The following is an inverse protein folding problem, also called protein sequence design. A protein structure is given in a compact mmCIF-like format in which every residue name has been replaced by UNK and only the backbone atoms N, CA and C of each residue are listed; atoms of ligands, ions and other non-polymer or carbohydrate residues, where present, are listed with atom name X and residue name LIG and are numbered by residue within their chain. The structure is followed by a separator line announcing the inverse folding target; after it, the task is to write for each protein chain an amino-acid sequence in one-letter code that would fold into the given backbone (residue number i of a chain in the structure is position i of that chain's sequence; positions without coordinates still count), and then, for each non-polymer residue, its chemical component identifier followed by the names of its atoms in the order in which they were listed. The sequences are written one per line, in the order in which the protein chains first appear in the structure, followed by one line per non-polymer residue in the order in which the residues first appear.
data_IF_663552215716
#
_entry.id   IF_663552215716
#
_cell.length_a   1.000
_cell.length_b   1.000
_cell.length_c   1.000
_cell.angle_alpha   90.00
_cell.angle_beta   90.00
_cell.angle_gamma   90.00
#
_symmetry.space_group_name_H-M   'P 1'
#
loop_
_entity.id
_entity.type
_entity.pdbx_description
1 polymer ?
#
# COMPACT_ATOMS: atom_id res chain seq x y z
N UNK A 1 19.18 16.63 6.61
CA UNK A 1 17.55 16.27 6.91
C UNK A 1 16.73 15.96 6.34
N UNK A 2 16.17 14.92 5.53
CA UNK A 2 15.03 14.55 4.68
C UNK A 2 14.48 13.14 5.32
N UNK A 3 14.06 13.03 6.36
CA UNK A 3 13.68 11.55 6.79
C UNK A 3 12.07 10.79 6.08
N UNK A 4 12.41 9.88 5.49
CA UNK A 4 11.17 8.85 5.64
C UNK A 4 10.18 8.96 4.71
N UNK A 5 10.71 9.29 3.26
CA UNK A 5 10.18 8.76 1.79
C UNK A 5 10.53 7.49 1.63
N UNK A 6 9.66 6.18 0.93
CA UNK A 6 9.60 5.01 0.62
C UNK A 6 10.03 4.05 1.28
N UNK A 7 9.08 3.82 2.14
CA UNK A 7 8.11 2.41 2.30
C UNK A 7 7.16 2.13 1.24
N UNK A 8 7.28 1.32 0.16
CA UNK A 8 6.62 0.44 -0.04
C UNK A 8 4.93 1.08 -0.71
N UNK A 9 4.76 1.02 -1.74
CA UNK A 9 3.88 0.89 -2.45
C UNK A 9 2.94 -0.70 -1.83
N UNK A 10 2.04 -0.71 -0.90
CA UNK A 10 1.27 -1.90 -0.83
C UNK A 10 2.34 -2.74 -0.15
N UNK A 11 2.08 -3.81 1.56
CA UNK A 11 2.15 -4.75 1.51
C UNK A 11 3.52 -4.81 3.10
N UNK A 12 2.52 -4.96 3.67
CA UNK A 12 2.23 -5.09 5.14
C UNK A 12 3.68 -6.15 5.50
N UNK A 13 5.12 -5.26 5.83
CA UNK A 13 6.01 -6.02 7.02
C UNK A 13 7.00 -4.23 6.67
N UNK A 14 6.40 -3.39 7.95
CA UNK A 14 7.82 -2.76 8.40
C UNK A 14 8.58 -3.70 9.03
N UNK A 15 10.06 -3.92 8.56
CA UNK A 15 11.43 -4.26 8.66
C UNK A 15 11.87 -2.71 8.90
N UNK A 16 12.01 -2.59 10.62
CA UNK A 16 12.70 -1.16 11.55
C UNK A 16 14.45 -1.53 11.06
N UNK A 17 14.78 -0.89 10.11
CA UNK A 17 16.54 -1.39 10.15
C UNK A 17 16.90 -0.37 11.52
N UNK A 18 18.26 -0.67 11.72
CA UNK A 18 18.62 -0.08 12.86
C UNK A 18 19.14 1.13 12.54
N UNK A 19 19.70 2.28 13.15
CA UNK A 19 20.23 2.89 13.08
C UNK A 19 22.26 2.89 13.05
N UNK A 20 22.30 1.90 13.84
CA UNK A 20 23.78 1.16 13.47
C UNK A 20 24.11 1.07 12.20
N UNK A 21 23.17 0.38 11.06
CA UNK A 21 23.23 -0.09 9.90
C UNK A 21 23.08 1.03 8.81
N UNK A 22 22.52 2.15 9.00
CA UNK A 22 22.50 3.15 8.51
C UNK A 22 24.07 4.06 8.75
N UNK A 23 24.83 3.85 10.18
CA UNK A 23 25.96 5.10 10.12
C UNK A 23 27.14 3.44 9.47
N UNK A 24 27.07 2.03 9.50
CA UNK A 24 27.65 1.51 9.13
C UNK A 24 27.74 1.59 7.27
N UNK A 25 27.18 1.59 6.89
CA UNK A 25 27.07 2.00 5.38
C UNK A 25 27.16 3.50 4.54
N UNK A 26 27.26 4.36 5.51
CA UNK A 26 27.75 5.64 5.24
C UNK A 26 29.20 5.67 5.34
N UNK A 27 29.52 5.09 6.66
CA UNK A 27 31.00 4.58 6.91
C UNK A 27 31.60 3.90 5.38
N UNK A 28 30.95 2.86 5.02
CA UNK A 28 31.69 2.53 4.20
C UNK A 28 31.26 2.86 3.06
N UNK A 29 30.48 3.51 2.53
CA UNK A 29 30.41 3.91 0.90
C UNK A 29 29.62 4.88 0.82
N UNK A 30 29.80 6.13 1.89
CA UNK A 30 29.07 7.49 1.72
C UNK A 30 28.01 7.66 1.24
N UNK A 31 27.75 8.53 0.75
CA UNK A 31 26.22 8.97 0.49
C UNK A 31 25.45 8.22 -0.64
N UNK A 32 25.94 7.29 -1.21
CA UNK A 32 25.88 6.10 -2.26
C UNK A 32 25.57 4.76 -1.65
N UNK A 33 26.03 4.50 -0.54
CA UNK A 33 25.80 3.65 0.45
C UNK A 33 24.22 3.71 1.19
N UNK A 34 23.84 5.02 0.89
CA UNK A 34 22.33 5.51 1.78
C UNK A 34 21.39 5.33 0.41
N UNK A 35 22.33 5.26 -1.14
CA UNK A 35 20.39 5.20 -1.87
C UNK A 35 20.09 3.75 -1.85
N UNK A 36 19.40 3.70 -1.83
CA UNK A 36 18.07 2.25 -2.05
C UNK A 36 18.44 1.86 -3.14
N UNK A 37 18.66 0.42 -3.35
CA UNK A 37 18.77 -0.34 -4.03
C UNK A 37 17.32 -0.24 -5.16
N UNK A 38 17.17 -0.78 -6.21
CA UNK A 38 16.23 -1.12 -7.15
C UNK A 38 15.62 -2.19 -6.45
N UNK A 39 14.66 -2.40 -6.12
CA UNK A 39 13.56 -3.52 -5.75
C UNK A 39 14.19 -4.84 -6.86
N UNK A 40 14.85 -5.68 -6.34
CA UNK A 40 15.63 -6.89 -7.11
C UNK A 40 14.69 -7.82 -8.06
N UNK A 41 13.18 -7.90 -7.96
CA UNK A 41 12.14 -8.39 -8.54
C UNK A 41 11.03 -6.57 -8.74
N UNK A 42 10.82 -6.04 -9.39
CA UNK A 42 9.08 -5.22 -9.39
C UNK A 42 7.93 -6.57 -9.14
N UNK A 43 7.48 -5.84 -8.17
CA UNK A 43 6.30 -6.37 -7.33
C UNK A 43 5.21 -6.64 -8.63
N UNK A 44 5.03 -7.30 -8.92
CA UNK A 44 4.00 -7.45 -10.13
C UNK A 44 2.59 -8.07 -9.59
N UNK A 45 1.81 -6.76 -9.18
CA UNK A 45 0.59 -6.24 -8.93
C UNK A 45 -0.36 -6.50 -9.83
N UNK A 46 -1.53 -7.36 -9.97
CA UNK A 46 -2.14 -7.78 -11.02
C UNK A 46 -3.21 -6.91 -10.84
N UNK A 47 -3.25 -5.19 -10.45
CA UNK A 47 -3.91 -4.76 -10.24
C UNK A 47 -4.98 -3.83 -11.12
N UNK A 48 -4.96 -4.72 -12.19
CA UNK A 48 -5.86 -4.30 -13.46
C UNK A 48 -7.42 -4.28 -13.29
N UNK A 49 -7.65 -5.26 -12.49
CA UNK A 49 -9.29 -5.32 -11.81
C UNK A 49 -9.61 -3.70 -10.75
N UNK A 50 -8.63 -3.68 -10.14
CA UNK A 50 -9.03 -2.66 -8.83
C UNK A 50 -8.57 -1.33 -9.63
N UNK A 51 -8.05 -1.26 -10.71
CA UNK A 51 -7.65 0.52 -11.36
C UNK A 51 -9.04 0.90 -12.67
N UNK A 52 -9.82 -0.69 -12.66
CA UNK A 52 -11.37 -0.20 -13.40
C UNK A 52 -12.21 -0.30 -12.22
N UNK A 53 -12.71 -1.07 -11.28
CA UNK A 53 -13.62 -0.58 -10.25
C UNK A 53 -13.36 0.40 -9.48
N UNK A 54 -12.06 0.83 -9.13
CA UNK A 54 -11.73 2.45 -8.34
C UNK A 54 -12.55 3.62 -9.08
N UNK A 55 -12.45 3.60 -10.13
CA UNK A 55 -13.32 4.88 -10.93
C UNK A 55 -14.82 4.94 -11.01
N UNK A 56 -15.12 3.46 -10.62
CA UNK A 56 -16.41 3.11 -10.75
C UNK A 56 -17.41 3.49 -9.36
N UNK A 57 -16.54 2.78 -8.25
CA UNK A 57 -16.70 3.34 -6.78
C UNK A 57 -16.66 4.86 -6.71
N UNK A 58 -16.12 5.51 -7.35
CA UNK A 58 -15.89 7.09 -7.11
C UNK A 58 -17.07 7.17 -7.94
N UNK A 59 -17.75 7.28 -8.55
CA UNK A 59 -19.07 7.66 -9.69
C UNK A 59 -19.80 7.69 -8.53
N UNK A 60 -20.16 6.48 -7.70
CA UNK A 60 -21.57 6.58 -6.94
C UNK A 60 -21.12 6.47 -5.01
N UNK A 61 -22.19 6.68 -5.00
CA UNK A 61 -22.44 7.14 -3.39
C UNK A 61 -22.17 5.40 -2.54
N UNK A 62 -21.91 5.78 -1.27
CA UNK A 62 -21.91 4.31 -0.81
C UNK A 62 -23.03 3.92 -0.30
N UNK A 63 -23.93 5.14 -0.40
CA UNK A 63 -25.78 4.90 -0.35
C UNK A 63 -26.07 3.99 -1.41
N UNK A 64 -25.61 4.38 -2.85
CA UNK A 64 -26.24 3.21 -3.71
C UNK A 64 -25.91 1.94 -3.53
N UNK A 65 -25.03 1.38 -2.88
CA UNK A 65 -24.77 0.07 -2.46
C UNK A 65 -25.58 -0.51 -1.06
N UNK A 66 -26.16 0.31 -0.74
CA UNK A 66 -27.33 -0.21 0.67
C UNK A 66 -26.66 -0.02 1.54
N UNK A 67 -25.29 0.94 1.74
CA UNK A 67 -24.72 1.51 3.26
C UNK A 67 -25.29 2.73 3.47
N UNK A 68 -25.31 2.93 4.97
CA UNK A 68 -25.65 4.03 6.02
C UNK A 68 -24.96 5.01 5.83
N UNK A 69 -23.63 4.97 4.93
CA UNK A 69 -22.85 5.66 5.36
C UNK A 69 -22.77 6.94 4.08
N UNK A 70 -22.31 7.78 4.39
CA UNK A 70 -22.71 9.27 3.30
C UNK A 70 -21.03 8.78 2.42
N UNK A 71 -20.14 8.43 3.33
CA UNK A 71 -18.70 8.83 2.77
C UNK A 71 -17.97 7.40 2.97
N UNK A 72 -17.13 7.32 1.82
CA UNK A 72 -16.24 6.46 1.61
C UNK A 72 -14.99 6.11 2.81
N UNK A 73 -15.07 4.78 3.35
CA UNK A 73 -13.53 4.49 4.39
C UNK A 73 -13.11 3.78 3.19
N UNK A 74 -12.11 3.08 3.82
CA UNK A 74 -11.36 2.42 3.16
C UNK A 74 -11.89 0.54 3.95
N UNK A 75 -12.58 0.33 4.65
CA UNK A 75 -12.87 -1.08 4.98
C UNK A 75 -14.14 -0.94 4.60
N UNK A 76 -15.00 -0.23 4.47
CA UNK A 76 -16.01 -0.34 3.24
C UNK A 76 -15.53 -0.39 1.62
N UNK A 77 -14.84 0.02 0.90
CA UNK A 77 -14.15 0.20 -0.41
C UNK A 77 -13.54 -1.23 -0.12
N UNK A 78 -12.91 -1.76 0.84
CA UNK A 78 -12.47 -2.97 1.00
C UNK A 78 -13.38 -4.10 0.64
N UNK A 79 -14.18 -3.91 1.82
CA UNK A 79 -15.73 -4.76 1.48
C UNK A 79 -16.10 -4.88 0.16
N UNK A 80 -16.64 -3.98 -0.69
CA UNK A 80 -17.02 -4.36 -1.91
C UNK A 80 -16.59 -4.86 -2.78
N UNK A 81 -14.48 -4.61 -2.50
CA UNK A 81 -13.79 -5.00 -3.50
C UNK A 81 -13.64 -6.51 -3.35
N UNK A 82 -13.87 -7.21 -2.16
CA UNK A 82 -13.55 -8.55 -1.66
C UNK A 82 -15.04 -8.95 -2.21
N UNK A 83 -16.24 -8.56 -1.74
CA UNK A 83 -16.88 -9.40 -2.67
C UNK A 83 -17.17 -9.32 -3.97
N UNK A 84 -16.67 -8.23 -4.96
CA UNK A 84 -16.64 -8.31 -6.42
C UNK A 84 -15.87 -9.46 -7.40
N UNK A 85 -14.35 -9.28 -6.21
CA UNK A 85 -13.11 -9.64 -6.42
C UNK A 85 -13.27 -11.58 -5.72
N UNK A 86 -14.15 -11.77 -5.17
CA UNK A 86 -14.25 -13.09 -3.77
C UNK A 86 -13.05 -13.12 -3.48
N UNK A 87 -12.42 -12.41 -2.27
CA UNK A 87 -11.26 -12.02 -2.29
C UNK A 87 -11.77 -12.10 -0.33
N UNK A 88 -11.22 -13.09 -0.09
CA UNK A 88 -11.65 -13.15 1.38
C UNK A 88 -10.05 -12.59 2.25
N UNK A 89 -10.31 -10.86 1.82
CA UNK A 89 -9.33 -10.48 3.19
C UNK A 89 -10.15 -10.35 4.28
N UNK A 90 -9.30 -11.44 5.27
CA UNK A 90 -9.92 -11.31 6.73
C UNK A 90 -9.89 -10.32 7.23
N UNK A 91 -11.27 -9.67 7.92
CA UNK A 91 -11.29 -8.74 8.36
C UNK A 91 -10.64 -8.61 9.77
N UNK A 92 -9.70 -7.60 9.72
CA UNK A 92 -8.50 -7.25 11.32
C UNK A 92 -9.45 -6.69 11.93
N UNK A 93 -9.63 -7.31 12.96
CA UNK A 93 -10.46 -7.25 14.36
C UNK A 93 -9.47 -5.85 15.18
#
# INVERSE_FOLDING_TARGET
MKGVLFLTSLGLFTVHVPLNRWINWFTLSGLEGLKSLLAGRPAVWHLSLLFTLLPFLLQHSPQDFGYLRSRWSLELITGIINEVLNLSFSKVR
#
